data_IF_567157729976
#
_entry.id   IF_567157729976
#
_cell.length_a   1.000
_cell.length_b   1.000
_cell.length_c   1.000
_cell.angle_alpha   90.00
_cell.angle_beta   90.00
_cell.angle_gamma   90.00
#
_symmetry.space_group_name_H-M   'P 1'
#
loop_
_entity.id
_entity.type
_entity.pdbx_description
1 polymer ?
#
# COMPACT_ATOMS: atom_id res chain seq x y z
N UNK A 1 -11.93 -18.20 -15.05
CA UNK A 1 -13.30 -17.50 -14.71
C UNK A 1 -12.84 -16.74 -13.45
N UNK A 2 -12.58 -15.98 -13.29
CA UNK A 2 -11.81 -14.34 -13.93
C UNK A 2 -11.77 -13.57 -12.66
N UNK A 3 -10.48 -12.76 -13.08
CA UNK A 3 -10.23 -10.98 -12.38
C UNK A 3 -9.90 -11.17 -10.70
N UNK A 4 -10.05 -12.44 -9.55
CA UNK A 4 -9.95 -12.47 -8.60
C UNK A 4 -8.33 -12.62 -8.03
N UNK A 5 -7.20 -12.71 -8.70
CA UNK A 5 -6.10 -12.88 -8.70
C UNK A 5 -4.91 -11.97 -9.39
N UNK A 6 -6.14 -10.37 -9.79
CA UNK A 6 -5.27 -9.00 -9.55
C UNK A 6 -5.70 -8.80 -8.01
N UNK A 7 -4.84 -8.30 -7.74
CA UNK A 7 -4.70 -7.38 -6.72
C UNK A 7 -5.38 -6.08 -6.73
N UNK A 8 -6.67 -5.88 -6.61
CA UNK A 8 -7.56 -5.05 -6.76
C UNK A 8 -7.13 -4.14 -8.16
N UNK A 9 -7.69 -4.41 -9.36
CA UNK A 9 -8.14 -3.51 -10.65
C UNK A 9 -8.32 -2.15 -9.84
N UNK A 10 -8.89 -2.18 -8.88
CA UNK A 10 -9.57 -0.64 -8.15
C UNK A 10 -8.42 -0.23 -6.72
N UNK A 11 -8.33 1.17 -7.65
CA UNK A 11 -7.52 2.12 -6.34
C UNK A 11 -7.69 1.68 -4.73
N UNK A 12 -7.50 2.55 -3.75
CA UNK A 12 -7.79 2.13 -2.49
C UNK A 12 -8.85 2.50 -2.38
N UNK A 13 -10.12 3.10 -3.53
CA UNK A 13 -11.14 3.48 -3.30
C UNK A 13 -12.15 2.43 -4.14
N UNK A 14 -11.59 1.21 -4.28
CA UNK A 14 -12.10 0.39 -4.93
C UNK A 14 -12.43 -0.70 -3.59
N UNK A 15 -12.19 -0.77 -2.34
CA UNK A 15 -12.49 -0.23 -0.89
C UNK A 15 -13.80 0.23 -0.89
N UNK A 16 -15.00 -0.03 -0.54
CA UNK A 16 -16.05 0.33 -0.34
C UNK A 16 -15.90 1.55 0.27
N UNK A 17 -16.97 2.43 0.30
CA UNK A 17 -17.10 3.63 1.26
C UNK A 17 -17.37 3.39 2.76
N UNK A 18 -17.61 2.14 2.83
CA UNK A 18 -18.25 1.00 4.15
C UNK A 18 -16.96 0.97 5.28
N UNK A 19 -15.83 1.07 4.59
CA UNK A 19 -14.70 1.11 5.96
C UNK A 19 -14.56 2.38 6.38
N UNK A 20 -14.50 2.45 7.86
CA UNK A 20 -14.26 3.92 8.27
C UNK A 20 -13.28 4.66 7.82
N UNK A 21 -12.35 3.61 7.47
CA UNK A 21 -10.66 4.68 7.11
C UNK A 21 -10.49 5.33 5.73
N UNK A 22 -11.54 4.90 5.17
CA UNK A 22 -12.16 5.58 3.98
C UNK A 22 -11.81 7.38 3.53
N UNK A 23 -12.96 7.84 4.39
CA UNK A 23 -12.91 9.58 4.73
C UNK A 23 -11.84 9.79 5.47
N UNK A 24 -10.51 8.90 6.53
CA UNK A 24 -9.69 9.60 6.88
C UNK A 24 -8.12 9.47 6.06
N UNK A 25 -8.25 8.13 4.77
CA UNK A 25 -7.49 7.85 4.05
C UNK A 25 -7.28 9.16 2.62
N UNK A 26 -8.61 9.52 2.60
CA UNK A 26 -8.77 10.62 1.59
C UNK A 26 -9.53 11.34 1.86
N UNK A 27 -9.20 12.88 1.60
CA UNK A 27 -10.09 13.67 1.95
C UNK A 27 -11.32 14.63 0.63
N UNK A 28 -12.32 14.00 1.31
CA UNK A 28 -13.42 14.56 0.14
C UNK A 28 -13.32 15.69 0.19
N UNK A 29 -13.04 16.54 1.50
CA UNK A 29 -13.59 18.17 1.60
C UNK A 29 -13.51 18.75 0.41
N UNK A 30 -14.04 19.50 -0.02
CA UNK A 30 -13.91 20.43 -1.90
C UNK A 30 -13.14 21.58 -1.40
N UNK A 31 -12.30 21.56 -0.71
CA UNK A 31 -11.70 23.11 0.08
C UNK A 31 -10.41 23.16 -0.32
N UNK A 32 -9.88 21.81 -1.53
CA UNK A 32 -8.94 22.62 -1.82
C UNK A 32 -9.66 23.53 -3.17
N UNK A 33 -9.78 24.58 -3.03
CA UNK A 33 -10.30 25.65 -4.41
C UNK A 33 -9.02 25.69 -5.10
N UNK A 34 -8.55 24.95 -5.49
CA UNK A 34 -7.43 24.84 -6.47
C UNK A 34 -8.19 24.33 -7.75
N UNK A 35 -8.74 25.40 -8.51
CA UNK A 35 -8.95 25.45 -10.13
C UNK A 35 -8.76 24.05 -10.80
N UNK A 36 -7.72 23.49 -10.50
CA UNK A 36 -7.01 22.24 -11.38
C UNK A 36 -7.46 20.69 -10.84
N UNK A 37 -8.45 20.75 -9.77
CA UNK A 37 -9.18 19.91 -9.00
C UNK A 37 -10.26 19.27 -9.42
N UNK A 38 -9.98 18.46 -10.69
CA UNK A 38 -11.70 17.70 -11.08
C UNK A 38 -11.89 16.84 -10.19
N UNK A 39 -13.71 16.42 -10.77
CA UNK A 39 -14.57 15.71 -9.76
C UNK A 39 -14.05 14.13 -9.09
N UNK A 40 -12.44 13.65 -9.76
CA UNK A 40 -11.72 12.48 -9.21
C UNK A 40 -10.42 12.91 -8.71
N UNK A 41 -9.97 13.73 -8.21
CA UNK A 41 -8.96 14.33 -7.64
C UNK A 41 -9.01 14.49 -6.18
N UNK A 42 -8.67 13.33 -5.70
CA UNK A 42 -8.69 12.76 -4.31
C UNK A 42 -7.39 13.19 -3.55
N UNK A 43 -7.07 13.99 -2.63
CA UNK A 43 -5.95 14.52 -2.13
C UNK A 43 -5.91 13.32 -0.50
N UNK A 44 -4.39 12.98 -0.29
CA UNK A 44 -4.21 12.34 1.13
C UNK A 44 -4.72 13.37 2.30
N UNK A 45 -5.91 12.77 2.82
CA UNK A 45 -6.71 12.68 4.10
C UNK A 45 -5.37 12.29 5.21
N UNK A 46 -4.82 11.73 4.68
CA UNK A 46 -4.40 10.87 6.81
C UNK A 46 -3.17 11.62 6.87
N UNK A 47 -2.52 12.80 6.50
CA UNK A 47 -2.07 13.69 6.84
C UNK A 47 -2.33 14.94 7.40
N UNK A 48 -3.36 15.48 7.87
CA UNK A 48 -3.81 16.93 7.75
C UNK A 48 -3.25 17.36 9.22
N UNK A 49 -2.46 18.38 9.30
CA UNK A 49 -2.38 19.10 10.43
C UNK A 49 -3.74 19.49 11.10
N UNK A 50 -3.40 19.93 12.61
CA UNK A 50 -4.31 20.25 13.80
C UNK A 50 -5.04 20.92 13.03
N UNK A 51 -5.17 21.86 12.14
CA UNK A 51 -5.85 23.21 11.77
C UNK A 51 -5.54 23.64 10.10
N UNK A 52 -6.35 23.73 9.40
CA UNK A 52 -5.89 24.04 7.75
C UNK A 52 -5.09 24.93 7.74
N UNK A 53 -4.22 25.92 8.46
CA UNK A 53 -3.66 26.60 7.86
C UNK A 53 -2.17 25.51 8.42
N UNK A 54 -2.01 24.62 8.63
CA UNK A 54 -1.12 24.04 9.38
C UNK A 54 -0.80 22.47 8.69
N UNK A 55 -1.89 22.47 7.41
CA UNK A 55 -1.34 20.83 6.61
C UNK A 55 -0.72 19.98 6.39
N UNK A 56 1.11 20.54 6.14
CA UNK A 56 1.83 19.76 6.92
C UNK A 56 2.78 19.67 7.92
N UNK A 57 1.80 20.07 9.06
CA UNK A 57 2.49 20.13 10.17
C UNK A 57 2.02 18.68 10.77
N UNK A 58 2.25 17.95 10.84
CA UNK A 58 2.20 16.53 11.32
C UNK A 58 2.99 15.38 11.60
N UNK A 59 3.00 14.95 12.54
CA UNK A 59 4.55 13.12 12.62
C UNK A 59 4.24 12.64 12.09
N UNK A 60 4.52 12.10 11.89
CA UNK A 60 5.42 10.62 10.32
C UNK A 60 5.29 9.25 11.72
N UNK A 61 4.57 8.26 11.31
CA UNK A 61 4.51 7.19 12.55
C UNK A 61 5.81 6.53 11.09
N UNK A 62 6.41 6.22 11.93
CA UNK A 62 7.39 5.35 11.79
C UNK A 62 7.52 4.10 11.88
N UNK A 63 7.13 3.40 12.47
CA UNK A 63 6.23 2.18 13.61
C UNK A 63 5.31 2.53 14.32
N UNK A 64 4.35 1.05 14.33
CA UNK A 64 2.90 1.23 15.04
C UNK A 64 2.73 0.04 15.23
N UNK A 65 2.13 -0.29 16.12
CA UNK A 65 1.54 -1.76 17.13
C UNK A 65 0.28 -2.35 15.85
N UNK A 66 0.12 -1.74 14.56
CA UNK A 66 -1.22 -2.34 13.45
C UNK A 66 -0.39 -3.14 12.50
N UNK A 67 1.03 -2.20 12.08
CA UNK A 67 1.76 -3.30 11.76
C UNK A 67 2.76 -4.61 12.18
N UNK A 68 2.59 -4.60 13.48
CA UNK A 68 3.34 -5.65 14.31
C UNK A 68 2.50 -6.29 13.92
N UNK A 69 1.09 -6.38 14.52
CA UNK A 69 -0.27 -7.64 14.01
C UNK A 69 -0.78 -8.05 12.91
N UNK A 70 0.18 -6.69 11.68
CA UNK A 70 -0.01 -7.37 10.17
C UNK A 70 1.46 -8.26 9.84
N UNK A 71 2.24 -7.98 10.52
CA UNK A 71 3.76 -9.34 9.86
C UNK A 71 3.47 -10.09 11.33
N UNK A 72 2.61 -10.18 11.63
CA UNK A 72 2.73 -11.52 13.08
C UNK A 72 1.73 -11.77 12.27
N UNK A 73 0.97 -11.55 11.85
CA UNK A 73 -0.47 -12.25 10.95
C UNK A 73 0.23 -13.46 9.47
N UNK A 74 0.80 -12.72 8.86
CA UNK A 74 1.51 -12.65 7.63
C UNK A 74 2.29 -13.94 8.10
N UNK A 75 2.98 -14.14 9.09
CA UNK A 75 4.19 -15.05 9.46
C UNK A 75 3.58 -16.32 9.99
N UNK A 76 2.39 -15.91 11.07
CA UNK A 76 1.95 -16.99 11.17
C UNK A 76 1.06 -18.18 9.90
N UNK A 77 0.70 -17.08 9.04
CA UNK A 77 -0.10 -17.89 7.82
C UNK A 77 1.47 -18.75 6.71
N UNK A 78 2.12 -18.10 7.46
CA UNK A 78 3.22 -18.76 5.89
C UNK A 78 3.74 -19.67 6.89
N UNK A 79 3.69 -20.10 8.67
CA UNK A 79 4.89 -21.06 8.83
C UNK A 79 4.40 -22.37 8.65
N UNK A 80 2.92 -22.67 8.93
CA UNK A 80 2.17 -23.80 8.60
C UNK A 80 1.62 -23.74 7.27
N UNK A 81 1.91 -22.55 6.39
CA UNK A 81 1.72 -23.07 4.92
C UNK A 81 -0.47 -22.96 5.03
N UNK A 82 -0.44 -22.68 6.34
CA UNK A 82 -1.84 -22.10 6.02
C UNK A 82 -2.55 -21.57 7.80
N UNK A 83 -3.41 -20.44 8.04
CA UNK A 83 -3.83 -20.07 9.26
C UNK A 83 -4.48 -21.28 9.87
N UNK A 84 -4.02 -22.86 10.37
CA UNK A 84 -4.34 -24.11 11.15
C UNK A 84 -4.78 -23.35 12.16
N UNK A 85 -3.89 -22.49 12.88
CA UNK A 85 -4.18 -22.06 14.25
C UNK A 85 -5.06 -21.24 14.44
N UNK A 86 -5.98 -20.49 13.52
CA UNK A 86 -6.36 -19.34 13.38
C UNK A 86 -6.53 -18.11 13.92
N UNK A 87 -4.54 -17.81 14.19
CA UNK A 87 -4.00 -16.79 14.73
C UNK A 87 -3.92 -15.77 13.92
N UNK A 88 -3.66 -15.69 12.15
CA UNK A 88 -3.87 -14.90 11.62
C UNK A 88 -5.00 -14.40 11.19
N UNK A 89 -6.12 -15.03 11.00
CA UNK A 89 -7.45 -14.64 11.21
C UNK A 89 -7.96 -14.04 12.57
N UNK A 90 -7.20 -14.10 13.68
CA UNK A 90 -7.49 -13.07 14.95
C UNK A 90 -6.65 -11.81 14.71
N UNK A 91 -5.62 -11.89 14.69
CA UNK A 91 -4.62 -10.35 14.25
C UNK A 91 -5.76 -9.71 13.40
N UNK A 92 -6.06 -10.22 12.02
CA UNK A 92 -6.72 -9.42 11.04
C UNK A 92 -7.89 -8.99 11.46
N UNK A 93 -8.84 -9.85 12.37
CA UNK A 93 -10.45 -9.23 13.10
C UNK A 93 -9.70 -8.31 14.17
N UNK A 94 -8.55 -8.44 15.31
CA UNK A 94 -8.53 -7.35 15.92
C UNK A 94 -8.07 -6.00 15.38
N UNK A 95 -7.64 -5.87 14.20
CA UNK A 95 -7.14 -4.60 13.43
C UNK A 95 -8.47 -4.22 13.22
N UNK A 96 -9.81 -5.01 12.02
CA UNK A 96 -10.86 -4.51 11.46
C UNK A 96 -11.51 -4.14 12.77
N UNK A 97 -11.52 -4.74 14.15
CA UNK A 97 -12.11 -4.39 15.24
C UNK A 97 -12.24 -2.92 15.65
N UNK A 98 -10.93 -2.67 15.95
CA UNK A 98 -9.92 -1.07 16.30
C UNK A 98 -10.48 -0.11 15.22
N UNK A 99 -11.19 -0.83 13.61
CA UNK A 99 -12.12 0.17 13.50
C UNK A 99 -13.11 -0.07 12.90
N UNK A 100 -14.02 -0.39 14.28
CA UNK A 100 -15.30 -0.56 14.58
C UNK A 100 -15.99 -1.49 13.44
N UNK A 101 -15.01 -2.43 13.03
CA UNK A 101 -16.29 -3.55 11.71
C UNK A 101 -16.61 -4.50 12.58
N UNK A 102 -17.71 -4.71 11.83
CA UNK A 102 -18.98 -6.02 12.65
C UNK A 102 -18.83 -7.02 12.09
N UNK A 103 -17.73 -7.51 10.96
CA UNK A 103 -17.26 -8.47 10.24
C UNK A 103 -16.60 -9.21 11.64
N UNK A 104 -16.83 -10.51 12.24
CA UNK A 104 -15.96 -11.43 12.48
C UNK A 104 -14.93 -12.17 12.54
N UNK A 105 -14.30 -12.52 13.04
CA UNK A 105 -12.84 -13.29 12.59
C UNK A 105 -13.36 -14.13 11.11
N UNK A 106 -12.14 -13.83 10.41
CA UNK A 106 -12.31 -14.35 9.19
C UNK A 106 -12.28 -15.92 8.78
N UNK A 107 -12.28 -17.01 8.37
CA UNK A 107 -11.71 -18.28 8.30
C UNK A 107 -11.69 -18.30 6.51
N UNK A 108 -10.30 -18.81 6.62
CA UNK A 108 -9.05 -19.30 5.81
C UNK A 108 -9.29 -20.61 4.88
N UNK A 109 -9.92 -20.76 3.50
CA UNK A 109 -9.93 -22.26 3.38
C UNK A 109 -7.99 -22.51 2.63
N UNK A 110 -7.29 -21.78 2.45
CA UNK A 110 -6.06 -22.21 2.14
C UNK A 110 -5.09 -20.61 2.24
N UNK A 111 -3.82 -20.91 2.20
CA UNK A 111 -2.84 -20.29 2.06
C UNK A 111 -3.03 -18.71 1.50
N UNK A 112 -3.25 -18.69 0.29
CA UNK A 112 -3.44 -17.46 -1.13
C UNK A 112 -4.83 -17.01 -0.58
N UNK A 113 -5.60 -17.28 0.43
CA UNK A 113 -6.73 -16.53 0.85
C UNK A 113 -6.63 -16.11 2.13
N UNK A 114 -5.53 -15.99 3.24
CA UNK A 114 -5.20 -15.57 4.06
C UNK A 114 -4.12 -14.61 3.81
N UNK A 115 -3.30 -14.58 2.48
CA UNK A 115 -2.19 -14.08 2.22
C UNK A 115 -3.15 -12.74 1.49
N UNK A 116 -4.22 -13.12 0.33
CA UNK A 116 -4.78 -12.33 -0.03
C UNK A 116 -5.21 -11.30 0.90
N UNK A 117 -5.97 -11.39 1.82
CA UNK A 117 -6.76 -10.58 2.78
C UNK A 117 -5.58 -9.86 3.99
N UNK A 118 -4.69 -10.54 4.21
CA UNK A 118 -3.65 -9.95 5.08
C UNK A 118 -3.11 -8.91 4.05
N UNK A 119 -2.45 -8.99 2.81
CA UNK A 119 -2.32 -7.91 1.66
C UNK A 119 -3.13 -6.73 2.02
N UNK A 120 -4.22 -7.31 1.63
CA UNK A 120 -5.55 -5.89 1.41
C UNK A 120 -5.67 -5.44 2.60
N UNK A 121 -5.25 -6.11 3.80
CA UNK A 121 -5.83 -5.17 5.08
C UNK A 121 -4.59 -4.48 5.37
N UNK A 122 -3.52 -4.99 4.82
CA UNK A 122 -2.34 -4.24 4.66
C UNK A 122 -2.39 -2.98 3.61
N UNK A 123 -3.14 -3.15 2.63
CA UNK A 123 -3.00 -1.93 2.07
C UNK A 123 -4.19 -0.73 2.43
N UNK A 124 -4.31 -1.14 3.47
CA UNK A 124 -5.82 0.14 3.98
C UNK A 124 -5.61 0.78 4.83
N UNK A 125 -4.82 -0.29 5.99
CA UNK A 125 -4.63 -0.05 7.59
C UNK A 125 -3.13 1.34 7.16
N UNK A 126 -2.08 0.78 6.02
CA UNK A 126 -1.00 1.07 5.93
C UNK A 126 -1.27 2.25 4.89
N UNK A 127 -2.03 2.78 4.49
CA UNK A 127 -2.14 3.41 3.09
C UNK A 127 -1.28 4.75 3.08
N UNK A 128 -0.53 5.09 2.05
CA UNK A 128 -0.04 6.16 2.59
C UNK A 128 1.59 6.42 3.54
N UNK A 129 1.86 5.05 4.26
CA UNK A 129 2.72 5.08 5.05
C UNK A 129 4.04 4.44 4.78
N UNK A 130 4.23 4.31 3.23
CA UNK A 130 5.56 3.43 2.50
C UNK A 130 5.84 2.50 2.14
N UNK A 131 5.05 2.01 2.54
CA UNK A 131 5.10 0.14 3.01
C UNK A 131 4.96 0.10 1.29
N UNK A 132 3.46 0.10 0.58
CA UNK A 132 2.98 -0.64 -0.94
C UNK A 132 4.02 -0.89 -1.56
N UNK A 133 5.43 -0.23 -1.85
CA UNK A 133 6.25 -0.54 -2.95
C UNK A 133 7.08 -1.97 -2.84
N UNK A 134 7.44 -1.80 -1.09
CA UNK A 134 8.41 -2.57 -0.54
C UNK A 134 7.29 -4.52 -0.25
N UNK A 135 6.22 -4.25 -0.20
CA UNK A 135 5.08 -5.62 -0.28
C UNK A 135 5.13 -6.02 -0.83
N UNK A 136 4.73 -5.12 -2.73
CA UNK A 136 4.95 -5.78 -3.68
C UNK A 136 5.99 -6.19 -4.52
N UNK A 137 7.06 -5.63 -3.92
CA UNK A 137 8.46 -6.07 -4.29
C UNK A 137 9.10 -7.43 -3.66
N UNK A 138 8.25 -7.27 -2.09
CA UNK A 138 8.75 -8.92 -1.72
C UNK A 138 7.85 -9.96 -1.74
N UNK A 139 6.60 -9.83 -2.20
CA UNK A 139 5.89 -10.99 -2.66
C UNK A 139 5.67 -11.26 -4.24
N UNK A 140 6.85 -10.16 -4.87
CA UNK A 140 7.02 -10.98 -6.24
C UNK A 140 5.27 -10.51 -6.96
N UNK A 141 4.96 -9.10 -7.15
CA UNK A 141 3.79 -8.45 -7.87
C UNK A 141 4.21 -7.36 -8.18
N UNK A 142 3.64 -7.41 -8.96
CA UNK A 142 3.41 -6.31 -10.01
C UNK A 142 2.44 -5.38 -9.75
N UNK A 143 2.91 -4.16 -10.15
CA UNK A 143 2.19 -2.99 -9.75
C UNK A 143 1.53 -2.31 -10.68
N UNK A 144 -0.42 -2.91 -10.26
CA UNK A 144 -1.17 -2.31 -11.49
C UNK A 144 -1.85 -1.10 -10.61
N UNK A 145 -2.29 0.20 -11.60
CA UNK A 145 -2.83 1.51 -11.03
C UNK A 145 -3.88 1.14 -12.39
N UNK A 146 -5.37 1.89 -11.76
CA UNK A 146 -6.22 2.25 -12.65
C UNK A 146 -5.96 3.40 -13.46
N UNK A 147 -6.48 3.01 -14.64
CA UNK A 147 -5.91 4.01 -15.13
C UNK A 147 -6.56 5.37 -15.54
N UNK A 148 -7.48 5.56 -14.63
CA UNK A 148 -7.57 6.99 -14.20
C UNK A 148 -6.28 8.02 -13.80
N UNK A 149 -5.94 7.00 -12.45
CA UNK A 149 -5.12 7.38 -11.72
C UNK A 149 -3.60 7.37 -12.30
N UNK A 150 -3.41 7.05 -13.91
CA UNK A 150 -2.06 6.97 -14.81
C UNK A 150 -2.42 8.43 -15.99
N UNK A 151 -3.72 8.63 -15.95
CA UNK A 151 -4.39 9.28 -17.48
C UNK A 151 -3.42 10.33 -17.40
N UNK A 152 -2.80 11.19 -16.50
CA UNK A 152 -2.97 12.88 -16.39
C UNK A 152 -0.84 12.51 -16.34
N UNK A 153 -0.61 11.32 -15.83
CA UNK A 153 1.20 10.87 -15.80
C UNK A 153 1.82 11.15 -16.74
N UNK A 154 1.75 11.05 -18.15
CA UNK A 154 2.56 10.66 -19.45
C UNK A 154 3.59 9.39 -18.95
N UNK A 155 3.06 8.39 -17.77
CA UNK A 155 4.33 7.49 -17.02
C UNK A 155 3.07 6.30 -17.76
N UNK A 156 4.14 4.71 -17.64
CA UNK A 156 3.43 3.87 -17.97
C UNK A 156 2.84 3.78 -16.42
N UNK A 157 0.85 3.23 -16.65
CA UNK A 157 0.51 3.22 -15.76
C UNK A 157 0.83 2.16 -14.57
N UNK A 158 1.09 0.62 -15.28
CA UNK A 158 1.71 -0.41 -14.37
C UNK A 158 3.37 -0.53 -14.51
N UNK A 159 3.80 -1.33 -13.62
CA UNK A 159 5.40 -2.18 -13.67
C UNK A 159 5.75 -3.25 -13.45
N UNK A 160 5.86 -3.83 -13.88
CA UNK A 160 6.09 -5.03 -14.48
C UNK A 160 7.30 -5.42 -13.06
N UNK A 161 6.96 -6.66 -12.16
CA UNK A 161 7.78 -6.87 -10.89
C UNK A 161 9.60 -7.12 -11.36
N UNK A 162 9.65 -7.85 -12.83
CA UNK A 162 10.73 -7.78 -13.14
C UNK A 162 11.51 -6.69 -13.71
N UNK A 163 10.93 -5.80 -13.10
CA UNK A 163 11.47 -4.03 -13.82
C UNK A 163 13.09 -3.73 -13.04
N UNK A 164 13.90 -3.09 -13.20
CA UNK A 164 14.40 -2.37 -12.48
C UNK A 164 14.43 -1.67 -11.91
N UNK A 165 13.20 -0.60 -12.34
CA UNK A 165 12.59 0.39 -11.53
C UNK A 165 12.21 0.35 -10.20
N UNK A 166 12.46 -0.41 -9.37
CA UNK A 166 11.88 -1.50 -8.17
C UNK A 166 13.05 -1.13 -7.31
N UNK A 167 14.13 -0.66 -7.91
CA UNK A 167 15.43 -0.31 -7.23
C UNK A 167 15.58 0.76 -7.73
N UNK A 168 15.99 2.02 -7.04
CA UNK A 168 16.50 3.28 -7.25
C UNK A 168 18.06 3.18 -7.72
N UNK A 169 18.42 4.63 -9.19
CA UNK A 169 19.84 3.90 -9.45
C UNK A 169 20.78 4.49 -8.80
N UNK A 170 22.04 4.08 -8.86
CA UNK A 170 23.20 4.60 -7.65
C UNK A 170 23.24 6.30 -8.02
N UNK A 171 23.27 6.83 -7.41
CA UNK A 171 23.26 8.32 -8.33
C UNK A 171 25.21 8.75 -8.79
N UNK A 172 24.57 9.69 -9.92
CA UNK A 172 25.79 9.41 -10.92
C UNK A 172 27.09 10.00 -10.08
N UNK A 173 26.99 10.60 -9.01
CA UNK A 173 27.84 11.81 -8.51
C UNK A 173 28.33 10.53 -7.41
N UNK A 174 27.86 9.37 -7.15
CA UNK A 174 28.56 8.62 -6.03
C UNK A 174 29.63 7.84 -6.80
N UNK A 175 28.78 7.30 -8.43
CA UNK A 175 29.54 6.98 -9.08
C UNK A 175 30.80 7.71 -9.97
N UNK A 176 30.97 8.69 -9.99
CA UNK A 176 31.50 10.16 -10.50
C UNK A 176 32.91 10.34 -9.39
N UNK A 177 32.74 10.43 -8.37
CA UNK A 177 33.32 10.26 -7.09
C UNK A 177 34.00 9.39 -6.59
N UNK A 178 34.07 8.13 -6.55
CA UNK A 178 34.27 6.81 -6.11
C UNK A 178 34.94 5.95 -7.14
N UNK A 179 36.03 5.60 -7.45
CA UNK A 179 37.35 5.18 -8.44
C UNK A 179 36.97 3.52 -8.39
N UNK A 180 35.65 2.94 -6.92
CA UNK A 180 35.95 1.72 -6.86
C UNK A 180 34.64 1.46 -7.85
N UNK A 181 33.48 2.13 -7.78
CA UNK A 181 32.23 1.75 -8.51
C UNK A 181 31.94 2.68 -9.74
N UNK A 182 32.08 1.33 -10.73
CA UNK A 182 31.66 2.16 -12.34
C UNK A 182 30.42 1.67 -12.58
N UNK A 183 30.19 2.68 -13.90
CA UNK A 183 28.89 2.57 -14.62
C UNK A 183 28.19 1.57 -15.07
N UNK A 184 29.03 0.12 -15.06
CA UNK A 184 28.51 -1.23 -15.02
C UNK A 184 28.18 -1.94 -13.72
N UNK A 185 28.38 -1.08 -12.68
CA UNK A 185 27.97 -1.45 -11.33
C UNK A 185 26.48 -0.70 -11.10
N UNK A 186 26.22 -0.09 -11.83
CA UNK A 186 24.48 0.42 -11.73
C UNK A 186 23.63 -0.65 -11.58
N UNK A 187 22.50 -0.17 -11.64
CA UNK A 187 21.01 -1.63 -11.59
C UNK A 187 20.59 -1.32 -12.82
N UNK A 188 20.15 -2.85 -13.05
CA UNK A 188 20.09 -3.15 -14.16
C UNK A 188 18.80 -2.32 -14.70
N UNK A 189 18.99 -1.89 -16.45
CA UNK A 189 18.07 -0.56 -16.49
C UNK A 189 18.32 1.01 -16.62
N UNK A 190 19.31 1.36 -15.98
CA UNK A 190 19.87 2.56 -15.80
C UNK A 190 21.21 2.75 -16.40
#
# INVERSE_FOLDING_TARGET
MSDDLVFGTGGILASSNADVRFPLLLDFETDITDPAVSGNDFPVGKYVGRSRANQALHDHKILRTSEMFLIRAEANAKLDGNDTDGDAAADIALIRAARGSAIGTPAYADLNEALLDIARERRLELAYEGHRVYDLKRTNTDIVRDPADCAALSTPCNLAISSGRFTLPIPQTEIDANNAIQESDQNPGY
#
